data_IF_082681132575
#
_entry.id   IF_082681132575
#
_cell.length_a   1.000
_cell.length_b   1.000
_cell.length_c   1.000
_cell.angle_alpha   90.00
_cell.angle_beta   90.00
_cell.angle_gamma   90.00
#
_symmetry.space_group_name_H-M   'P 1'
#
loop_
_entity.id
_entity.type
_entity.pdbx_description
1 polymer ?
#
# COMPACT_ATOMS: atom_id res chain seq x y z
N UNK A 1 3.27 26.33 18.49
CA UNK A 1 2.45 25.88 16.84
C UNK A 1 3.63 25.00 16.70
N UNK A 2 2.72 23.40 16.70
CA UNK A 2 4.00 22.03 16.16
C UNK A 2 3.76 21.82 14.59
N UNK A 3 3.42 22.48 13.65
CA UNK A 3 3.29 22.60 12.70
C UNK A 3 2.01 23.53 11.51
N UNK A 4 2.67 24.11 10.44
CA UNK A 4 2.14 24.73 9.63
C UNK A 4 2.01 24.81 7.91
N UNK A 5 1.06 24.88 7.12
CA UNK A 5 1.17 25.01 6.30
C UNK A 5 0.44 25.94 5.50
N UNK A 6 0.68 26.82 4.34
CA UNK A 6 0.01 27.49 3.73
C UNK A 6 -0.86 27.23 2.43
N UNK A 7 -2.15 27.41 2.67
CA UNK A 7 -3.45 26.96 1.67
C UNK A 7 -3.01 27.73 0.44
N UNK A 8 -2.97 27.74 -1.35
CA UNK A 8 -3.45 28.03 -2.39
C UNK A 8 -4.85 29.28 -2.23
N UNK A 9 -4.06 30.36 -2.56
CA UNK A 9 -4.80 31.71 -2.59
C UNK A 9 -5.87 31.91 -4.00
N UNK A 10 -5.79 30.61 -4.64
CA UNK A 10 -6.87 30.65 -5.83
C UNK A 10 -8.23 29.62 -5.86
N UNK A 11 -8.19 29.28 -4.24
CA UNK A 11 -9.33 28.04 -4.34
C UNK A 11 -10.42 28.42 -3.90
N UNK A 12 -10.73 29.50 -3.39
CA UNK A 12 -11.64 30.02 -2.46
C UNK A 12 -11.41 30.32 -1.31
N UNK A 13 -12.60 30.61 -0.55
CA UNK A 13 -12.43 30.68 0.98
C UNK A 13 -13.02 29.87 1.78
N UNK A 14 -13.39 28.53 1.24
CA UNK A 14 -14.12 27.40 2.44
C UNK A 14 -12.99 26.41 1.94
N UNK A 15 -12.70 25.80 3.01
CA UNK A 15 -11.52 24.93 3.34
C UNK A 15 -11.96 23.65 4.45
N UNK A 16 -11.71 22.33 4.35
CA UNK A 16 -11.73 21.33 4.76
C UNK A 16 -10.55 20.68 5.31
N UNK A 17 -10.37 20.41 6.23
CA UNK A 17 -8.91 20.07 6.92
C UNK A 17 -9.11 18.61 7.60
N UNK A 18 -8.10 17.84 8.28
CA UNK A 18 -8.20 16.47 8.69
C UNK A 18 -7.34 16.04 9.16
N UNK A 19 -6.86 15.59 10.19
CA UNK A 19 -5.47 14.65 10.99
C UNK A 19 -5.93 13.90 11.99
N UNK A 20 -4.89 13.11 12.11
CA UNK A 20 -4.77 11.93 12.91
C UNK A 20 -4.54 12.98 14.36
N UNK A 21 -4.52 12.11 15.32
CA UNK A 21 -4.34 12.72 17.09
C UNK A 21 -4.36 11.89 17.84
N UNK A 22 -3.10 11.34 18.70
CA UNK A 22 -3.13 10.89 19.90
C UNK A 22 -2.50 11.51 20.84
N UNK A 23 -3.17 11.28 21.92
CA UNK A 23 -2.60 12.03 23.36
C UNK A 23 -1.58 11.36 24.05
N UNK A 24 -0.51 11.45 24.38
CA UNK A 24 0.83 11.60 24.75
C UNK A 24 0.49 12.00 26.35
N UNK A 25 0.76 13.48 26.64
CA UNK A 25 1.08 13.55 27.72
C UNK A 25 0.41 14.90 28.08
N UNK A 26 -0.01 15.75 26.54
CA UNK A 26 -1.07 16.97 26.81
C UNK A 26 -2.32 16.69 26.13
N UNK A 27 -3.19 17.20 26.80
CA UNK A 27 -4.46 16.95 27.16
C UNK A 27 -5.36 18.07 25.71
N UNK A 28 -5.23 18.73 25.21
CA UNK A 28 -5.72 19.84 24.41
C UNK A 28 -5.35 20.48 23.02
N UNK A 29 -5.37 19.97 22.11
CA UNK A 29 -4.64 20.30 20.91
C UNK A 29 -5.86 21.15 20.58
N UNK A 30 -5.22 22.18 19.23
CA UNK A 30 -6.05 22.96 17.92
C UNK A 30 -5.86 22.71 16.82
N UNK A 31 -6.44 23.40 16.16
CA UNK A 31 -6.87 23.51 14.56
C UNK A 31 -6.62 24.86 14.31
N UNK A 32 -6.07 25.14 13.72
CA UNK A 32 -6.32 26.91 12.69
C UNK A 32 -6.41 26.52 11.53
N UNK A 33 -7.41 27.39 11.52
CA UNK A 33 -7.87 27.13 9.82
C UNK A 33 -7.74 28.99 9.50
N UNK A 34 -6.68 29.39 8.69
CA UNK A 34 -7.29 30.74 8.59
C UNK A 34 -6.58 31.63 9.84
N UNK A 35 -5.10 32.28 9.53
CA UNK A 35 -4.54 32.63 10.69
C UNK A 35 -5.06 34.16 11.18
N UNK A 36 -6.07 34.82 12.66
CA UNK A 36 -5.87 36.05 12.59
C UNK A 36 -5.43 36.77 13.77
N UNK A 37 -5.63 37.73 14.62
CA UNK A 37 -5.22 37.78 15.47
C UNK A 37 -5.32 37.69 16.90
N UNK A 38 -6.37 36.92 16.67
CA UNK A 38 -6.92 36.04 18.13
C UNK A 38 -6.26 34.94 18.69
N UNK A 39 -6.63 34.54 19.88
CA UNK A 39 -5.00 33.44 21.15
C UNK A 39 -6.87 32.77 21.41
N UNK A 40 -7.84 32.42 20.68
CA UNK A 40 -9.03 31.21 21.00
C UNK A 40 -9.04 31.04 20.01
N UNK A 41 -8.62 29.10 19.91
CA UNK A 41 -8.86 28.26 18.66
C UNK A 41 -9.84 27.37 18.71
N UNK A 42 -10.14 26.71 17.75
CA UNK A 42 -11.00 25.37 17.36
C UNK A 42 -9.87 24.31 18.20
N UNK A 43 -10.57 23.27 19.10
CA UNK A 43 -9.85 22.65 20.21
C UNK A 43 -10.47 21.75 20.56
N UNK A 44 -9.90 20.14 20.90
CA UNK A 44 -10.20 18.60 21.04
C UNK A 44 -9.52 18.70 22.37
N UNK A 45 -10.20 18.50 23.54
CA UNK A 45 -9.94 17.93 24.81
C UNK A 45 -10.12 16.04 24.73
N UNK A 46 -8.71 15.54 24.59
CA UNK A 46 -8.75 14.01 24.58
C UNK A 46 -9.35 13.31 26.20
N UNK A 47 -9.67 14.64 27.33
CA UNK A 47 -10.12 13.63 28.78
C UNK A 47 -11.27 13.72 28.61
N UNK A 48 -12.50 14.70 27.59
CA UNK A 48 -13.43 14.85 27.52
C UNK A 48 -14.53 13.91 26.68
N UNK A 49 -13.06 13.82 25.46
CA UNK A 49 -13.80 14.00 24.09
C UNK A 49 -14.75 14.79 23.14
N UNK A 50 -14.57 16.39 23.96
CA UNK A 50 -15.05 17.30 23.38
C UNK A 50 -14.66 17.94 22.17
N UNK A 51 -15.32 18.46 21.20
CA UNK A 51 -14.90 19.71 20.25
C UNK A 51 -15.43 21.07 20.82
N UNK A 52 -14.62 21.90 21.05
CA UNK A 52 -15.18 23.17 21.27
C UNK A 52 -14.55 24.19 20.04
N UNK A 53 -15.35 24.65 19.92
CA UNK A 53 -15.44 25.88 18.75
C UNK A 53 -15.71 27.20 18.86
N UNK A 54 -14.92 28.35 18.84
CA UNK A 54 -15.42 29.71 19.41
C UNK A 54 -16.31 30.06 18.35
N UNK A 55 -17.51 31.07 19.10
CA UNK A 55 -19.36 31.15 18.40
C UNK A 55 -18.81 32.12 17.26
N UNK A 56 -18.03 32.92 17.26
CA UNK A 56 -18.14 33.72 16.04
C UNK A 56 -17.23 33.36 14.91
N UNK A 57 -16.34 32.14 15.11
CA UNK A 57 -15.37 31.87 13.98
C UNK A 57 -16.43 31.44 12.62
N UNK A 58 -17.61 30.41 12.50
CA UNK A 58 -18.11 29.99 11.45
C UNK A 58 -17.29 28.89 11.11
N UNK A 59 -16.58 28.27 11.83
CA UNK A 59 -16.16 27.07 11.64
C UNK A 59 -16.51 25.86 12.34
N UNK A 60 -16.43 24.52 11.91
CA UNK A 60 -16.99 23.06 12.41
C UNK A 60 -15.75 22.56 12.45
N UNK A 61 -15.40 21.78 14.43
CA UNK A 61 -14.74 20.81 14.21
C UNK A 61 -15.61 19.79 14.58
N UNK A 62 -15.24 18.69 14.05
CA UNK A 62 -15.73 17.64 14.52
C UNK A 62 -14.47 16.57 14.70
N UNK A 63 -15.01 15.58 15.82
CA UNK A 63 -13.73 14.40 16.10
C UNK A 63 -14.07 12.93 15.78
N UNK A 64 -14.25 12.40 15.45
CA UNK A 64 -14.21 10.65 15.07
C UNK A 64 -12.78 10.03 16.04
N UNK A 65 -13.15 8.77 17.07
CA UNK A 65 -12.79 8.11 17.62
C UNK A 65 -12.17 6.84 16.70
N UNK A 66 -11.02 6.40 16.17
CA UNK A 66 -10.60 5.35 15.25
C UNK A 66 -9.85 4.17 16.39
N UNK A 67 -9.79 4.40 17.49
CA UNK A 67 -8.91 3.25 18.33
C UNK A 67 -7.13 3.19 18.66
N UNK A 68 -6.93 2.51 19.69
CA UNK A 68 -5.86 2.55 20.51
C UNK A 68 -5.48 4.28 20.78
N UNK A 69 -6.42 5.01 21.33
CA UNK A 69 -6.26 6.15 21.78
C UNK A 69 -6.43 7.48 20.24
N UNK A 70 -6.42 6.58 19.36
CA UNK A 70 -6.13 7.55 17.79
C UNK A 70 -7.68 8.42 17.54
N UNK A 71 -7.76 9.74 17.30
CA UNK A 71 -8.52 10.29 16.88
C UNK A 71 -8.38 10.70 15.47
N UNK A 72 -9.38 11.03 14.86
CA UNK A 72 -9.71 12.04 13.57
C UNK A 72 -10.21 12.94 13.61
N UNK A 73 -9.51 14.35 13.72
CA UNK A 73 -10.23 15.35 13.84
C UNK A 73 -10.39 15.98 12.35
N UNK A 74 -11.27 16.89 12.34
CA UNK A 74 -11.84 17.69 11.14
C UNK A 74 -12.17 19.21 11.23
N UNK A 75 -11.81 19.99 11.04
CA UNK A 75 -11.96 21.40 10.54
C UNK A 75 -12.76 21.71 9.33
N UNK A 76 -13.36 22.43 9.17
CA UNK A 76 -14.74 23.04 8.26
C UNK A 76 -14.90 24.36 8.42
N UNK A 77 -14.72 25.30 7.07
CA UNK A 77 -15.36 26.59 7.71
C UNK A 77 -14.35 27.48 6.23
N UNK A 78 -15.18 28.69 6.31
CA UNK A 78 -14.72 29.63 5.63
C UNK A 78 -13.79 30.48 6.49
N UNK A 79 -12.61 30.31 5.60
CA UNK A 79 -11.67 31.71 6.23
C UNK A 79 -12.09 33.42 6.38
N UNK A 80 -11.87 33.65 7.72
CA UNK A 80 -12.14 35.02 7.98
C UNK A 80 -11.56 35.95 6.69
N UNK A 81 -12.25 37.00 6.89
CA UNK A 81 -11.76 38.49 6.05
C UNK A 81 -11.05 38.82 6.36
N UNK A 82 -9.04 38.92 5.69
CA UNK A 82 -8.17 39.46 5.81
C UNK A 82 -7.38 38.19 6.72
N UNK A 83 -8.03 36.89 7.22
CA UNK A 83 -6.73 35.79 7.19
C UNK A 83 -6.13 36.12 6.97
N UNK A 84 -4.50 35.06 7.12
CA UNK A 84 -4.08 34.74 6.34
C UNK A 84 -4.02 33.15 5.75
N UNK A 85 -4.09 32.63 4.72
CA UNK A 85 -4.70 31.53 4.39
C UNK A 85 -3.73 29.99 4.93
N UNK A 86 -3.68 29.64 5.54
CA UNK A 86 -2.80 29.30 6.68
C UNK A 86 -3.73 27.59 7.43
N UNK A 87 -2.69 26.52 7.72
CA UNK A 87 -3.32 25.51 8.57
C UNK A 87 -2.13 25.19 9.56
N UNK A 88 -2.69 25.23 10.89
CA UNK A 88 -1.35 24.82 11.75
C UNK A 88 -1.99 24.06 13.01
N UNK A 89 -1.54 23.37 13.51
CA UNK A 89 -1.58 22.47 14.75
C UNK A 89 -1.43 23.35 15.96
N UNK A 90 -1.86 23.21 16.75
CA UNK A 90 -1.41 24.08 18.26
C UNK A 90 -1.50 23.31 19.56
N UNK A 91 -0.78 23.37 20.19
CA UNK A 91 -1.10 22.89 21.72
C UNK A 91 -1.64 24.02 22.23
N UNK A 92 -2.90 23.57 23.03
CA UNK A 92 -3.52 25.14 23.40
C UNK A 92 -3.62 24.66 25.35
N UNK A 93 -3.93 25.83 26.37
CA UNK A 93 -4.49 25.34 27.40
C UNK A 93 -6.02 24.67 27.57
N UNK A 94 -6.39 24.70 28.67
CA UNK A 94 -8.07 24.04 29.23
C UNK A 94 -8.97 24.91 28.83
N UNK A 95 -8.34 26.69 28.24
CA UNK A 95 -9.79 27.31 28.07
C UNK A 95 -9.24 27.21 26.22
N UNK A 96 -8.31 26.55 25.35
CA UNK A 96 -8.44 26.75 23.90
C UNK A 96 -7.48 27.90 23.48
N UNK A 97 -6.31 28.40 24.63
CA UNK A 97 -5.82 29.79 24.03
C UNK A 97 -4.81 29.46 24.04
N UNK A 98 -3.95 29.89 22.94
CA UNK A 98 -2.30 29.99 22.26
C UNK A 98 -1.33 30.83 23.16
N UNK A 99 -0.52 30.68 23.54
CA UNK A 99 0.31 31.43 23.94
C UNK A 99 1.12 30.99 25.68
N UNK A 100 0.26 30.58 26.11
CA UNK A 100 0.33 29.90 27.40
C UNK A 100 2.01 29.36 27.07
N UNK A 101 2.72 29.52 28.73
CA UNK A 101 4.59 29.14 28.68
C UNK A 101 4.27 27.45 29.21
N UNK A 102 4.01 26.44 28.15
CA UNK A 102 4.48 25.16 27.88
C UNK A 102 5.85 24.90 28.57
N UNK A 103 5.43 24.02 29.39
CA UNK A 103 6.83 23.14 30.41
C UNK A 103 7.88 22.28 29.27
N UNK A 104 7.60 22.31 28.02
CA UNK A 104 8.42 21.83 27.18
C UNK A 104 8.56 20.20 27.08
N UNK A 105 7.49 19.50 28.08
CA UNK A 105 7.34 18.13 28.35
C UNK A 105 5.89 17.53 27.99
N UNK A 106 5.02 18.94 27.23
CA UNK A 106 4.00 18.88 26.77
C UNK A 106 3.97 18.14 25.52
N UNK A 107 3.64 16.84 24.93
CA UNK A 107 3.17 16.34 23.73
C UNK A 107 2.21 15.42 23.25
N UNK A 108 1.91 15.61 22.06
CA UNK A 108 1.05 14.66 21.16
C UNK A 108 1.55 14.27 20.09
N UNK A 109 1.29 13.13 20.11
CA UNK A 109 1.36 12.24 18.64
C UNK A 109 0.49 12.64 17.50
N UNK A 110 0.74 13.15 15.79
CA UNK A 110 0.18 13.54 15.13
C UNK A 110 0.58 12.91 13.81
N UNK A 111 -0.40 12.51 13.12
CA UNK A 111 -0.26 11.50 11.92
C UNK A 111 -0.96 11.88 10.70
N UNK A 112 -0.69 11.87 9.49
CA UNK A 112 -1.62 12.29 8.62
C UNK A 112 -1.81 13.82 8.15
N UNK A 113 -2.20 14.46 7.16
CA UNK A 113 -2.74 16.00 7.00
C UNK A 113 -3.36 15.53 5.70
N UNK A 114 -4.61 16.20 5.47
CA UNK A 114 -5.91 16.09 4.34
C UNK A 114 -6.62 17.06 4.05
N UNK A 115 -6.02 18.15 3.64
CA UNK A 115 -6.41 19.54 3.12
C UNK A 115 -7.29 19.75 1.64
N UNK A 116 -8.59 20.23 1.89
CA UNK A 116 -9.22 20.09 0.48
C UNK A 116 -10.21 21.24 0.52
N UNK A 117 -10.79 21.58 -0.78
CA UNK A 117 -11.32 22.68 -0.93
C UNK A 117 -12.69 22.60 -0.69
N UNK A 118 -13.94 23.51 -0.04
CA UNK A 118 -14.97 22.80 0.40
C UNK A 118 -15.32 22.31 1.69
N UNK A 119 -16.21 22.00 2.38
CA UNK A 119 -16.98 21.80 3.37
C UNK A 119 -17.06 20.40 3.77
N UNK A 120 -16.28 19.40 2.99
CA UNK A 120 -16.88 17.96 3.24
C UNK A 120 -15.40 17.58 3.18
N UNK A 121 -14.72 16.90 4.52
CA UNK A 121 -13.62 16.06 4.43
C UNK A 121 -13.81 14.58 3.45
N UNK A 122 -13.40 14.54 2.67
CA UNK A 122 -13.00 12.94 1.91
C UNK A 122 -12.56 12.16 2.92
N UNK A 123 -12.73 10.91 2.87
CA UNK A 123 -12.31 9.75 3.72
C UNK A 123 -10.23 10.14 3.54
N UNK A 124 -9.49 9.46 4.23
CA UNK A 124 -8.47 9.78 4.70
C UNK A 124 -8.12 8.42 4.23
N UNK A 125 -6.83 8.00 2.96
CA UNK A 125 -5.84 7.38 2.23
C UNK A 125 -4.90 7.30 3.04
N UNK A 126 -4.08 6.70 3.72
CA UNK A 126 -2.52 7.04 3.74
C UNK A 126 -1.90 6.67 2.70
N UNK A 127 -0.74 6.65 1.89
CA UNK A 127 0.03 6.98 0.81
C UNK A 127 0.87 5.75 1.03
N UNK A 128 0.42 4.78 0.84
CA UNK A 128 1.90 3.41 0.81
C UNK A 128 1.32 2.34 1.73
N UNK A 129 0.47 2.49 2.35
CA UNK A 129 -0.34 0.95 3.06
C UNK A 129 -1.68 1.02 2.89
N UNK A 130 -2.48 -0.14 1.57
CA UNK A 130 -3.21 -0.34 1.48
C UNK A 130 -3.79 -0.73 2.79
N UNK A 131 -4.06 -0.13 3.82
CA UNK A 131 -4.70 -1.16 4.70
C UNK A 131 -5.88 -0.79 5.36
N UNK A 132 -6.63 -0.88 4.17
CA UNK A 132 -8.40 -1.01 4.59
C UNK A 132 -8.99 -1.54 6.42
N UNK A 133 -9.19 -0.08 6.55
CA UNK A 133 -10.08 0.07 8.11
C UNK A 133 -11.15 1.19 7.47
N UNK A 134 -11.88 0.11 7.16
CA UNK A 134 -13.31 1.31 6.94
C UNK A 134 -14.32 0.40 6.60
N UNK A 135 -14.75 -0.35 7.48
CA UNK A 135 -16.40 -0.26 7.51
C UNK A 135 -17.18 -0.58 6.53
N UNK A 136 -17.23 -1.12 5.49
CA UNK A 136 -17.80 -1.85 4.50
C UNK A 136 -17.21 -3.42 4.53
N UNK A 137 -18.47 -4.37 3.86
CA UNK A 137 -17.44 -5.57 3.54
C UNK A 137 -16.34 -5.67 3.02
N UNK A 138 -15.08 -6.24 3.50
CA UNK A 138 -13.92 -6.25 2.84
C UNK A 138 -13.76 -7.48 1.80
N UNK A 139 -13.36 -7.17 0.39
CA UNK A 139 -12.87 -8.48 -0.20
C UNK A 139 -11.96 -8.67 -0.40
N UNK A 140 -11.35 -9.78 -0.83
CA UNK A 140 -9.71 -9.89 -0.94
C UNK A 140 -9.47 -10.77 -2.49
N UNK A 141 -7.97 -10.66 -2.75
CA UNK A 141 -8.29 -11.36 -4.16
C UNK A 141 -6.73 -11.93 -3.63
N UNK A 142 -6.98 -13.15 -4.10
CA UNK A 142 -5.78 -14.17 -3.47
C UNK A 142 -5.29 -14.59 -5.29
N UNK A 143 -4.03 -14.14 -5.44
CA UNK A 143 -3.40 -14.61 -6.59
C UNK A 143 -3.11 -15.97 -6.70
N UNK A 144 -3.10 -16.40 -7.95
CA UNK A 144 -2.26 -18.37 -7.93
C UNK A 144 -1.40 -17.93 -8.88
N UNK A 145 -0.13 -17.85 -8.37
CA UNK A 145 1.23 -18.43 -9.23
C UNK A 145 1.76 -19.65 -9.28
N UNK A 146 0.78 -20.37 -9.75
CA UNK A 146 1.07 -21.66 -9.81
C UNK A 146 1.75 -22.64 -8.57
N UNK A 147 0.66 -22.17 -7.23
CA UNK A 147 1.23 -22.86 -6.39
C UNK A 147 -0.04 -22.73 -5.09
N UNK A 148 -1.18 -23.03 -5.88
CA UNK A 148 -2.21 -22.61 -5.52
C UNK A 148 -2.48 -21.56 -4.48
N UNK A 149 -3.21 -21.15 -4.12
CA UNK A 149 -3.93 -19.03 -3.47
C UNK A 149 -3.69 -19.22 -1.47
N UNK A 150 -2.34 -18.74 -1.77
CA UNK A 150 -1.52 -18.86 -0.39
C UNK A 150 -2.41 -17.36 0.47
N UNK A 151 -2.87 -17.49 1.70
CA UNK A 151 -3.08 -16.51 2.00
C UNK A 151 -2.38 -15.09 2.37
N UNK A 152 -0.74 -15.44 2.77
CA UNK A 152 -0.07 -14.58 2.55
C UNK A 152 -0.49 -13.41 1.84
N UNK A 153 -0.68 -14.08 0.63
CA UNK A 153 -1.03 -13.08 -1.08
C UNK A 153 -1.93 -12.40 -0.99
N UNK A 154 -2.76 -12.34 -0.02
CA UNK A 154 -3.56 -11.93 -0.32
C UNK A 154 -4.09 -10.42 -0.56
N UNK A 155 -4.63 -9.31 -1.53
CA UNK A 155 -4.45 -8.26 -1.72
C UNK A 155 -6.07 -7.58 -1.33
N UNK A 156 -5.82 -6.87 -0.34
CA UNK A 156 -7.26 -6.45 0.77
C UNK A 156 -7.27 -5.25 -0.53
N UNK A 157 -9.27 -5.29 -0.71
CA UNK A 157 -9.29 -4.55 -1.83
C UNK A 157 -10.69 -3.15 -0.87
N UNK A 158 -10.14 -2.04 -0.98
CA UNK A 158 -11.00 -0.87 -0.37
C UNK A 158 -12.08 -0.96 -1.48
N UNK A 159 -13.44 -1.76 -1.03
CA UNK A 159 -14.72 -0.91 -1.88
C UNK A 159 -15.59 -0.23 -1.20
N UNK A 160 -15.77 1.62 -1.75
CA UNK A 160 -16.47 2.16 -2.28
C UNK A 160 -18.17 2.03 -2.35
N UNK A 161 -18.73 2.53 -1.56
CA UNK A 161 -20.67 2.40 -2.12
C UNK A 161 -21.13 3.32 -3.44
N UNK A 162 -19.71 4.06 -3.78
CA UNK A 162 -20.28 3.98 -5.15
C UNK A 162 -20.18 3.06 -6.31
N UNK A 163 -21.44 3.48 -7.47
CA UNK A 163 -21.30 2.68 -8.92
C UNK A 163 -20.03 3.32 -9.66
N UNK A 164 -18.49 3.48 -9.32
CA UNK A 164 -18.17 4.49 -9.91
C UNK A 164 -16.92 3.11 -10.79
N UNK A 165 -16.37 2.82 -11.18
CA UNK A 165 -15.73 1.77 -12.00
C UNK A 165 -14.12 2.21 -11.28
N UNK A 166 -13.69 0.75 -10.83
CA UNK A 166 -12.48 0.64 -10.07
C UNK A 166 -10.95 0.05 -11.03
N UNK A 167 -10.18 0.35 -10.74
CA UNK A 167 -8.97 -0.28 -11.55
C UNK A 167 -7.92 -0.43 -10.25
N UNK A 168 -8.36 -1.59 -10.57
CA UNK A 168 -6.99 -2.21 -9.42
C UNK A 168 -5.46 -2.54 -9.76
N UNK A 169 -4.54 -1.76 -9.65
CA UNK A 169 -2.98 -2.47 -10.05
C UNK A 169 -2.87 -3.70 -9.47
N UNK A 170 -2.48 -4.92 -9.41
CA UNK A 170 -2.19 -6.02 -8.86
C UNK A 170 -0.56 -6.41 -9.58
N UNK A 171 0.44 -6.42 -8.28
CA UNK A 171 1.47 -6.71 -8.21
C UNK A 171 1.60 -7.71 -8.96
N UNK A 172 1.88 -7.96 -10.23
CA UNK A 172 2.32 -9.30 -10.56
C UNK A 172 3.85 -9.78 -10.12
N UNK A 173 3.78 -10.42 -9.04
CA UNK A 173 5.33 -11.09 -9.12
C UNK A 173 6.10 -11.41 -10.03
N UNK A 174 7.52 -12.09 -10.04
CA UNK A 174 8.29 -12.37 -11.09
C UNK A 174 7.68 -14.11 -11.78
N UNK A 175 6.34 -14.10 -11.40
CA UNK A 175 5.93 -15.77 -11.59
C UNK A 175 4.68 -15.54 -12.57
N UNK A 176 3.86 -16.25 -13.60
CA UNK A 176 2.92 -16.60 -14.30
C UNK A 176 1.48 -16.12 -13.18
N UNK A 177 0.79 -15.54 -13.36
CA UNK A 177 -0.45 -15.42 -12.70
C UNK A 177 -1.50 -16.34 -13.31
N UNK A 178 -2.19 -17.70 -12.85
CA UNK A 178 -2.81 -18.75 -13.64
C UNK A 178 -3.89 -18.91 -12.63
N UNK A 179 -4.32 -17.77 -12.10
CA UNK A 179 -5.60 -17.83 -11.29
C UNK A 179 -6.01 -16.53 -10.26
N UNK A 180 -7.12 -16.23 -10.11
CA UNK A 180 -7.56 -15.08 -8.78
C UNK A 180 -8.65 -15.69 -8.13
N UNK A 181 -8.63 -15.49 -6.65
CA UNK A 181 -9.86 -15.86 -5.77
C UNK A 181 -10.11 -14.77 -5.41
N UNK A 182 -11.64 -14.47 -5.41
CA UNK A 182 -12.45 -13.28 -4.73
C UNK A 182 -12.48 -14.19 -3.20
N UNK A 183 -12.97 -13.71 -2.16
CA UNK A 183 -12.90 -14.38 -0.97
C UNK A 183 -13.72 -13.16 0.07
N UNK A 184 -14.98 -13.19 0.21
CA UNK A 184 -15.41 -12.33 1.39
C UNK A 184 -14.64 -12.07 2.56
N UNK A 185 -14.42 -10.71 3.18
CA UNK A 185 -13.75 -10.86 4.39
C UNK A 185 -15.03 -10.12 5.69
N UNK A 186 -15.04 -11.18 6.79
CA UNK A 186 -14.91 -10.26 7.81
C UNK A 186 -16.61 -10.01 8.09
N UNK A 187 -17.19 -9.43 7.18
CA UNK A 187 -18.68 -8.79 7.68
C UNK A 187 -19.75 -9.40 6.13
N UNK A 188 -20.73 -8.88 6.84
CA UNK A 188 -22.22 -9.91 5.78
C UNK A 188 -22.45 -8.32 4.55
N UNK A 189 -22.25 -8.57 3.79
CA UNK A 189 -22.65 -7.12 2.44
C UNK A 189 -22.47 -7.85 1.08
N UNK A 190 -22.78 -7.24 -0.22
CA UNK A 190 -22.99 -7.20 -1.39
C UNK A 190 -21.64 -6.85 -2.47
N UNK A 191 -21.13 -7.67 -2.52
CA UNK A 191 -20.15 -7.09 -3.78
C UNK A 191 -21.11 -7.26 -5.44
N UNK A 192 -21.27 -6.29 -6.07
CA UNK A 192 -21.86 -6.39 -7.88
C UNK A 192 -20.83 -6.39 -8.65
N UNK A 193 -20.21 -6.79 -8.81
CA UNK A 193 -18.88 -7.10 -10.02
C UNK A 193 -19.75 -6.80 -11.61
N UNK A 194 -19.41 -5.35 -11.77
CA UNK A 194 -20.08 -5.75 -13.18
C UNK A 194 -18.39 -5.09 -14.74
N UNK A 195 -18.91 -5.67 -15.58
CA UNK A 195 -17.79 -5.66 -17.08
C UNK A 195 -16.31 -5.91 -16.46
N UNK A 196 -16.41 -6.97 -15.46
CA UNK A 196 -14.90 -6.84 -14.70
C UNK A 196 -13.77 -7.06 -16.38
N UNK A 197 -12.44 -6.46 -16.11
CA UNK A 197 -12.00 -7.14 -17.43
C UNK A 197 -10.49 -6.64 -16.94
N UNK A 198 -9.34 -7.74 -17.51
CA UNK A 198 -7.49 -7.36 -16.91
C UNK A 198 -7.50 -6.46 -18.14
N UNK A 199 -6.20 -5.64 -17.68
CA UNK A 199 -5.86 -4.78 -18.80
C UNK A 199 -4.51 -4.84 -18.18
N UNK A 200 -3.45 -4.65 -19.39
CA UNK A 200 -1.91 -4.23 -19.40
C UNK A 200 -1.83 -2.42 -18.39
N UNK A 201 -0.41 -2.08 -18.22
CA UNK A 201 -0.08 -0.93 -17.66
C UNK A 201 -0.15 0.09 -19.02
N UNK A 202 -0.65 -0.38 -20.62
CA UNK A 202 -0.66 0.63 -21.13
C UNK A 202 -2.24 0.78 -21.69
N UNK A 203 -3.20 0.19 -20.70
CA UNK A 203 -4.85 -0.14 -20.70
C UNK A 203 -4.92 -0.51 -21.63
N UNK A 204 -4.58 -1.54 -22.54
CA UNK A 204 -5.05 -2.02 -23.36
C UNK A 204 -5.51 -3.75 -22.85
N UNK A 205 -6.91 -3.84 -23.01
CA UNK A 205 -7.65 -4.85 -22.56
C UNK A 205 -6.73 -6.35 -23.02
N UNK A 206 -6.38 -6.79 -21.92
CA UNK A 206 -6.28 -8.09 -21.68
C UNK A 206 -6.98 -9.77 -22.13
N UNK A 207 -8.03 -9.14 -21.07
CA UNK A 207 -9.01 -10.47 -21.33
C UNK A 207 -10.49 -9.64 -20.67
N UNK A 208 -11.60 -9.87 -21.05
CA UNK A 208 -13.18 -9.59 -20.88
C UNK A 208 -13.31 -10.64 -20.05
N UNK A 209 -13.48 -10.55 -18.04
CA UNK A 209 -14.06 -11.80 -17.81
C UNK A 209 -15.29 -11.70 -18.33
N UNK A 210 -15.94 -13.24 -18.36
CA UNK A 210 -17.26 -13.52 -18.54
C UNK A 210 -17.91 -14.12 -17.83
N UNK A 211 -19.27 -14.85 -17.52
CA UNK A 211 -19.70 -15.20 -16.58
C UNK A 211 -19.11 -17.17 -16.49
N UNK A 212 -18.46 -17.73 -17.50
CA UNK A 212 -18.04 -18.80 -17.99
C UNK A 212 -16.66 -19.01 -17.11
N UNK A 213 -16.14 -17.80 -17.50
CA UNK A 213 -14.50 -17.81 -16.12
C UNK A 213 -14.90 -18.01 -14.78
N UNK A 214 -15.55 -17.39 -14.27
CA UNK A 214 -16.22 -17.65 -13.01
C UNK A 214 -16.32 -19.48 -12.30
N UNK A 215 -15.67 -19.83 -11.36
CA UNK A 215 -15.25 -21.08 -11.44
C UNK A 215 -16.06 -20.89 -9.60
N UNK A 216 -16.92 -21.68 -9.52
CA UNK A 216 -17.80 -21.56 -8.20
C UNK A 216 -16.83 -22.67 -6.96
N UNK A 217 -16.25 -22.08 -6.30
CA UNK A 217 -15.25 -22.35 -5.05
C UNK A 217 -16.35 -22.19 -3.62
N UNK A 218 -16.79 -23.73 -3.41
CA UNK A 218 -17.56 -24.00 -1.86
C UNK A 218 -18.01 -22.46 -1.52
N UNK A 219 -19.20 -22.22 -1.16
CA UNK A 219 -20.13 -21.73 -0.20
C UNK A 219 -21.24 -20.67 -1.44
N UNK A 220 -22.59 -20.49 -0.42
CA UNK A 220 -23.62 -20.34 -0.99
C UNK A 220 -24.11 -19.01 -1.30
N UNK A 221 -22.77 -17.91 -1.65
CA UNK A 221 -23.21 -16.71 -1.97
C UNK A 221 -23.11 -15.99 -3.46
N UNK A 222 -22.73 -16.96 -4.13
CA UNK A 222 -22.98 -16.87 -5.58
C UNK A 222 -23.54 -16.62 -6.25
N UNK A 223 -23.91 -15.49 -6.88
CA UNK A 223 -25.11 -15.65 -8.15
C UNK A 223 -24.26 -15.33 -9.39
N UNK A 224 -25.08 -15.26 -9.97
CA UNK A 224 -24.33 -14.89 -11.58
C UNK A 224 -25.46 -14.33 -12.72
N UNK A 225 -25.74 -13.26 -12.77
CA UNK A 225 -27.07 -13.32 -13.62
C UNK A 225 -26.91 -12.43 -14.63
N UNK A 226 -26.56 -13.14 -16.13
CA UNK A 226 -25.50 -12.05 -16.79
C UNK A 226 -24.42 -11.92 -17.04
N UNK A 227 -24.16 -10.76 -17.34
CA UNK A 227 -22.40 -9.86 -17.10
C UNK A 227 -22.66 -9.52 -15.72
N UNK A 228 -23.14 -9.38 -14.65
CA UNK A 228 -23.77 -9.08 -13.35
C UNK A 228 -23.21 -10.44 -12.90
N UNK A 229 -22.17 -10.19 -11.32
CA UNK A 229 -21.77 -11.19 -10.56
C UNK A 229 -22.20 -10.61 -8.97
N UNK A 230 -22.65 -11.28 -8.96
CA UNK A 230 -23.29 -10.85 -6.92
C UNK A 230 -22.40 -12.00 -5.93
N UNK A 231 -21.52 -11.20 -5.31
CA UNK A 231 -21.19 -12.15 -4.13
C UNK A 231 -21.88 -11.65 -2.95
N UNK A 232 -22.45 -12.40 -2.48
CA UNK A 232 -23.32 -12.26 -1.14
C UNK A 232 -22.17 -12.65 -0.41
N UNK A 233 -21.78 -11.83 0.85
CA UNK A 233 -20.89 -12.04 2.21
C UNK A 233 -21.56 -12.50 2.98
N UNK A 234 -21.41 -13.94 3.86
CA UNK A 234 -22.20 -14.72 4.60
C UNK A 234 -21.66 -15.96 5.49
N UNK A 235 -21.85 -16.40 6.52
CA UNK A 235 -21.14 -17.39 7.35
C UNK A 235 -21.72 -18.93 6.53
N UNK A 236 -20.72 -19.94 5.66
CA UNK A 236 -19.17 -19.76 5.64
C UNK A 236 -18.93 -18.59 4.87
N UNK A 237 -17.94 -18.17 4.02
CA UNK A 237 -17.28 -16.70 3.59
C UNK A 237 -17.68 -17.09 1.98
N UNK A 238 -18.25 -16.81 1.07
CA UNK A 238 -18.38 -17.15 0.18
C UNK A 238 -17.01 -16.76 -1.12
N UNK A 239 -16.69 -17.56 -1.33
CA UNK A 239 -15.50 -17.70 -2.11
C UNK A 239 -15.66 -17.99 -3.92
N UNK A 240 -14.94 -17.15 -4.44
CA UNK A 240 -15.29 -17.34 -6.05
C UNK A 240 -13.78 -17.07 -7.37
N UNK A 241 -13.82 -18.27 -7.29
CA UNK A 241 -12.29 -18.57 -8.47
C UNK A 241 -12.55 -17.51 -9.94
N UNK A 242 -11.98 -17.15 -10.36
CA UNK A 242 -11.92 -16.47 -11.48
C UNK A 242 -10.47 -16.98 -12.75
N UNK A 243 -11.23 -18.31 -12.93
CA UNK A 243 -10.16 -18.90 -14.03
C UNK A 243 -9.59 -17.82 -15.21
N UNK A 244 -8.06 -17.92 -15.49
CA UNK A 244 -7.91 -17.56 -16.44
C UNK A 244 -7.43 -18.99 -18.02
N UNK A 245 -8.15 -17.83 -18.86
CA UNK A 245 -7.67 -18.75 -19.93
C UNK A 245 -6.46 -19.74 -20.06
N UNK A 246 -5.91 -18.58 -20.35
CA UNK A 246 -4.20 -19.16 -20.19
C UNK A 246 -3.07 -18.25 -18.74
N UNK A 247 -2.42 -18.81 -18.18
CA UNK A 247 -1.67 -17.85 -17.31
C UNK A 247 -0.90 -17.02 -17.88
N UNK A 248 -1.23 -15.55 -17.49
CA UNK A 248 -0.54 -14.27 -17.37
C UNK A 248 0.74 -13.88 -16.72
N UNK A 249 1.40 -13.81 -18.01
CA UNK A 249 3.11 -13.75 -17.76
C UNK A 249 2.89 -12.08 -17.84
N UNK A 250 3.91 -11.90 -16.82
CA UNK A 250 4.45 -10.34 -17.33
C UNK A 250 5.67 -10.20 -18.15
N UNK A 251 5.27 -8.94 -18.87
CA UNK A 251 6.30 -8.52 -20.03
C UNK A 251 7.75 -8.44 -19.28
N UNK A 252 8.63 -8.57 -20.15
CA UNK A 252 9.82 -9.04 -19.72
C UNK A 252 10.45 -9.66 -18.38
N UNK A 253 9.44 -10.52 -18.02
CA UNK A 253 9.53 -11.54 -17.19
C UNK A 253 11.17 -12.48 -17.35
N UNK A 254 10.62 -12.55 -18.38
CA UNK A 254 12.32 -13.57 -18.79
C UNK A 254 13.44 -13.09 -19.10
N UNK A 255 13.06 -12.17 -19.35
CA UNK A 255 14.49 -10.58 -20.00
C UNK A 255 14.76 -10.24 -18.50
N UNK A 256 14.27 -10.02 -17.62
CA UNK A 256 14.44 -9.31 -16.34
C UNK A 256 14.95 -10.64 -15.27
N UNK A 257 14.40 -11.57 -15.08
CA UNK A 257 15.11 -12.50 -14.72
C UNK A 257 16.39 -13.19 -15.21
N UNK A 258 16.36 -13.32 -15.98
CA UNK A 258 17.45 -13.93 -17.08
C UNK A 258 18.89 -12.74 -16.36
N UNK A 259 18.68 -11.32 -16.96
CA UNK A 259 19.64 -10.46 -16.64
C UNK A 259 19.56 -10.60 -15.01
N UNK A 260 18.91 -11.20 -14.05
CA UNK A 260 18.96 -11.11 -12.48
C UNK A 260 19.78 -12.27 -12.33
N UNK A 261 19.68 -13.28 -12.99
CA UNK A 261 20.52 -15.09 -12.42
C UNK A 261 21.95 -14.26 -13.05
N UNK A 262 22.07 -13.70 -14.42
CA UNK A 262 23.42 -13.33 -14.86
C UNK A 262 24.00 -12.50 -14.22
N UNK A 263 23.55 -11.42 -13.41
CA UNK A 263 24.03 -10.54 -12.24
C UNK A 263 24.74 -11.20 -11.35
N UNK A 264 23.85 -11.95 -10.73
CA UNK A 264 24.15 -12.99 -9.31
C UNK A 264 25.16 -13.50 -9.38
N UNK A 265 24.76 -14.22 -10.52
CA UNK A 265 25.94 -15.41 -10.69
C UNK A 265 27.24 -14.53 -11.15
N UNK A 266 27.32 -13.17 -11.70
CA UNK A 266 28.40 -12.50 -11.79
C UNK A 266 29.36 -12.25 -10.39
N UNK A 267 28.17 -11.57 -9.88
CA UNK A 267 28.46 -10.75 -8.22
C UNK A 267 29.12 -12.15 -7.74
N UNK A 268 28.31 -13.32 -7.62
CA UNK A 268 28.83 -14.68 -6.67
C UNK A 268 29.96 -15.46 -7.23
N UNK A 269 30.47 -15.32 -8.48
CA UNK A 269 31.79 -15.60 -8.94
C UNK A 269 32.82 -14.90 -8.60
N UNK A 270 32.37 -13.40 -8.45
CA UNK A 270 33.44 -12.63 -8.80
C UNK A 270 34.27 -12.52 -6.89
N UNK A 271 32.97 -12.47 -5.61
CA UNK A 271 32.96 -12.36 -5.03
C UNK A 271 33.73 -13.63 -3.71
N UNK A 272 33.59 -14.66 -5.13
CA UNK A 272 34.38 -16.30 -4.05
C UNK A 272 35.71 -16.19 -4.87
N UNK A 273 35.52 -15.76 -6.08
CA UNK A 273 37.19 -16.25 -6.63
C UNK A 273 37.92 -14.61 -5.90
N UNK A 274 37.33 -13.72 -5.19
CA UNK A 274 38.26 -12.65 -4.37
C UNK A 274 38.37 -13.17 -3.18
N UNK A 275 37.68 -14.45 -2.25
CA UNK A 275 37.79 -14.71 -0.91
C UNK A 275 39.16 -15.89 -1.42
N UNK A 276 38.74 -16.67 -2.04
CA UNK A 276 40.21 -17.66 -2.66
C UNK A 276 41.36 -17.31 -2.98
N UNK A 277 41.56 -16.10 -3.84
CA UNK A 277 42.79 -15.33 -3.99
C UNK A 277 43.20 -14.96 -2.74
N UNK A 278 42.62 -14.22 -1.71
CA UNK A 278 42.54 -14.01 -0.42
C UNK A 278 43.41 -15.43 -0.02
N UNK A 279 42.97 -16.79 0.00
CA UNK A 279 43.21 -17.21 0.99
C UNK A 279 44.27 -17.90 0.66
N UNK A 280 44.38 -18.00 -0.95
CA UNK A 280 45.63 -18.13 -1.34
C UNK A 280 47.12 -17.73 -1.25
N UNK A 281 47.07 -16.29 -1.48
CA UNK A 281 47.80 -15.10 -0.92
C UNK A 281 48.27 -15.62 0.30
N UNK A 282 47.17 -15.38 1.08
CA UNK A 282 47.68 -15.87 2.53
C UNK A 282 48.34 -16.79 3.38
N UNK A 283 48.01 -18.28 2.47
CA UNK A 283 49.00 -19.47 2.07
C UNK A 283 49.96 -19.28 1.94
N UNK A 284 50.38 -17.93 1.28
CA UNK A 284 52.12 -17.54 1.54
C UNK A 284 53.32 -18.05 0.37
N UNK A 285 52.37 -18.57 -0.81
CA UNK A 285 53.57 -18.99 -2.25
C UNK A 285 53.78 -18.30 -2.77
N UNK A 286 55.21 -17.98 -2.86
CA UNK A 286 56.36 -17.70 -3.60
C UNK A 286 55.58 -18.07 -4.79
N UNK A 287 54.74 -17.91 -6.11
CA UNK A 287 54.57 -17.78 -7.16
C UNK A 287 55.08 -17.80 -8.30
N UNK A 288 55.84 -18.03 -9.21
CA UNK A 288 56.04 -17.47 -10.20
C UNK A 288 54.82 -16.98 -11.21
N UNK A 289 55.05 -15.15 -11.88
CA UNK A 289 54.23 -14.87 -12.64
C UNK A 289 52.84 -15.99 -13.48
N UNK A 290 53.68 -17.15 -13.94
CA UNK A 290 53.01 -18.30 -14.71
C UNK A 290 51.81 -18.97 -13.77
N UNK A 291 52.76 -19.44 -12.73
CA UNK A 291 51.81 -20.20 -11.78
C UNK A 291 50.42 -19.65 -11.10
N UNK A 292 51.01 -18.13 -10.56
CA UNK A 292 49.78 -16.84 -10.37
C UNK A 292 48.56 -16.86 -11.67
N UNK A 293 49.08 -17.00 -12.19
CA UNK A 293 48.35 -16.80 -13.95
C UNK A 293 47.36 -18.55 -13.63
N UNK A 294 48.53 -19.50 -14.07
CA UNK A 294 47.78 -20.36 -13.26
C UNK A 294 46.61 -20.88 -12.52
N UNK A 295 46.96 -20.23 -11.15
CA UNK A 295 46.08 -20.63 -9.87
C UNK A 295 44.88 -19.48 -10.30
N UNK A 296 44.79 -18.46 -10.63
CA UNK A 296 43.72 -17.65 -10.42
C UNK A 296 42.80 -17.65 -11.89
N UNK A 297 43.48 -18.81 -12.92
CA UNK A 297 42.39 -19.04 -13.54
C UNK A 297 41.41 -20.35 -13.41
N UNK A 298 42.58 -20.84 -12.12
CA UNK A 298 41.74 -22.66 -11.16
C UNK A 298 40.47 -21.68 -10.55
N UNK A 299 41.19 -20.65 -9.45
CA UNK A 299 40.27 -20.39 -8.63
C UNK A 299 39.01 -19.72 -9.28
N UNK A 300 39.41 -18.83 -10.61
CA UNK A 300 38.09 -18.02 -11.33
C UNK A 300 36.84 -19.54 -11.75
N UNK A 301 37.50 -20.40 -12.43
CA UNK A 301 36.89 -21.30 -12.78
C UNK A 301 36.12 -22.39 -11.71
N UNK A 302 36.83 -22.52 -10.95
CA UNK A 302 36.05 -23.22 -9.48
C UNK A 302 34.87 -22.43 -8.51
N UNK A 303 35.23 -21.01 -8.78
CA UNK A 303 34.33 -20.26 -8.52
C UNK A 303 33.06 -19.76 -9.29
N UNK A 304 33.22 -20.22 -10.89
CA UNK A 304 32.41 -19.84 -11.95
C UNK A 304 31.02 -21.30 -11.40
N UNK A 305 31.96 -22.53 -10.93
CA UNK A 305 31.27 -23.74 -10.94
C UNK A 305 29.80 -23.99 -9.63
N UNK A 306 30.80 -23.05 -8.52
CA UNK A 306 29.86 -23.26 -7.29
C UNK A 306 28.73 -22.33 -7.56
N UNK A 307 29.30 -21.04 -8.49
CA UNK A 307 27.95 -19.90 -8.52
C UNK A 307 26.84 -20.91 -9.22
N UNK A 308 27.19 -21.86 -10.56
CA UNK A 308 26.54 -22.77 -11.35
C UNK A 308 25.17 -23.62 -10.40
N UNK A 309 26.05 -24.25 -9.31
CA UNK A 309 25.37 -24.70 -8.76
C UNK A 309 24.62 -24.15 -7.50
N UNK A 310 25.13 -23.10 -7.35
CA UNK A 310 24.48 -22.01 -6.27
C UNK A 310 23.26 -21.36 -6.74
N UNK A 311 23.41 -21.09 -8.33
CA UNK A 311 22.12 -20.61 -9.22
C UNK A 311 21.19 -21.52 -9.57
N UNK A 312 21.36 -22.64 -9.59
CA UNK A 312 20.57 -23.82 -10.40
C UNK A 312 19.06 -23.78 -9.73
N UNK A 313 18.59 -23.71 -8.87
CA UNK A 313 17.42 -23.22 -8.74
C UNK A 313 16.39 -22.17 -9.10
N UNK A 314 17.40 -20.94 -9.08
CA UNK A 314 16.56 -19.89 -9.96
C UNK A 314 16.65 -20.03 -11.30
N UNK A 315 17.64 -21.07 -12.13
CA UNK A 315 17.48 -21.25 -13.80
C UNK A 315 16.10 -22.17 -13.52
N UNK A 316 16.11 -23.08 -12.84
CA UNK A 316 14.90 -23.73 -13.01
C UNK A 316 13.92 -23.58 -12.86
N UNK A 317 13.31 -22.31 -12.20
CA UNK A 317 12.42 -21.25 -11.59
C UNK A 317 11.98 -20.81 -13.17
N UNK A 318 13.04 -19.85 -13.46
CA UNK A 318 13.22 -19.00 -14.81
C UNK A 318 12.53 -19.78 -15.73
N UNK A 319 13.04 -21.35 -16.25
CA UNK A 319 12.89 -21.93 -17.00
C UNK A 319 11.34 -22.65 -16.89
N UNK A 320 11.02 -22.92 -15.61
CA UNK A 320 9.60 -23.17 -14.97
C UNK A 320 8.49 -22.17 -15.92
N UNK A 321 9.00 -20.86 -15.15
CA UNK A 321 7.98 -19.50 -16.01
C UNK A 321 7.83 -19.73 -17.12
N UNK A 322 9.27 -19.77 -18.48
CA UNK A 322 9.37 -19.75 -19.74
C UNK A 322 8.61 -21.08 -19.84
N UNK A 323 7.97 -21.96 -19.85
CA UNK A 323 7.23 -22.93 -20.28
C UNK A 323 5.70 -22.91 -19.72
N UNK A 324 5.57 -21.97 -18.39
CA UNK A 324 4.08 -21.29 -18.41
C UNK A 324 4.12 -20.12 -20.09
N UNK A 325 4.86 -19.46 -19.43
CA UNK A 325 4.56 -18.30 -21.07
C UNK A 325 4.60 -18.86 -22.19
N UNK A 326 4.73 -20.25 -22.63
CA UNK A 326 4.57 -20.46 -23.76
C UNK A 326 3.39 -21.73 -24.17
N UNK A 327 2.90 -21.99 -22.72
CA UNK A 327 1.42 -23.09 -22.79
C UNK A 327 1.72 -24.13 -22.88
N UNK A 328 3.00 -24.32 -22.72
CA UNK A 328 3.62 -25.66 -22.70
C UNK A 328 3.50 -26.61 -21.63
N UNK A 329 2.37 -26.32 -20.95
CA UNK A 329 2.47 -26.67 -19.62
C UNK A 329 1.13 -28.42 -19.81
N UNK A 330 1.72 -29.77 -19.77
CA UNK A 330 0.68 -30.88 -19.47
C UNK A 330 0.22 -30.03 -18.52
N UNK A 331 -1.54 -30.43 -19.13
CA UNK A 331 -2.47 -30.51 -17.77
C UNK A 331 -2.30 -31.33 -16.86
#
# INVERSE_FOLDING_TARGET
MLCAQSLPKDRGDVWSWSIFVRRQSHDHIGLLLGETKRTDWPHFDFSTGRCTVPADMGQTLRAEKLGDGWWRLSLSGKLTQGAKPIIAVLLLDTQGRSGLRLHGNEQVAVWGSQVEAGLAVSPYYPSGLIVADHRGAGFAFHPDFGRGFLPLEAIRIPISHSGQSLTYTLPLLDAPLCGLRLTSVDRPGVLVLERVRLIDRAGRKIHAITPADYALTAGGGFVVKGDVVRLVSGTPPSTVGLRLPHPLVPEGMNGRNFQRCFRSWGYLTGMLALILGCVAWLAGRRLTWRQGLRLAAFILLLSALFSAVAQRGLVKNSITSARFASGLVPR
#
